data_IF_933523057514
#
_entry.id   IF_933523057514
#
_cell.length_a   1.000
_cell.length_b   1.000
_cell.length_c   1.000
_cell.angle_alpha   90.00
_cell.angle_beta   90.00
_cell.angle_gamma   90.00
#
_symmetry.space_group_name_H-M   'P 1'
#
loop_
_entity.id
_entity.type
_entity.pdbx_description
1 polymer ?
#
# COMPACT_ATOMS: atom_id res chain seq x y z
N UNK A 1 3.72 19.64 -19.97
CA UNK A 1 4.41 18.72 -19.23
C UNK A 1 3.18 17.99 -20.43
N UNK A 2 3.93 17.00 -21.22
CA UNK A 2 3.35 15.97 -22.24
C UNK A 2 2.38 14.82 -21.49
N UNK A 3 1.63 14.44 -21.51
CA UNK A 3 0.28 13.91 -21.48
C UNK A 3 0.34 12.36 -22.01
N UNK A 4 -0.69 10.90 -22.21
CA UNK A 4 -0.22 10.15 -22.77
C UNK A 4 -0.99 10.19 -23.66
N UNK A 5 -1.79 11.24 -23.99
CA UNK A 5 -2.49 11.71 -26.08
C UNK A 5 -1.26 12.18 -26.45
N UNK A 6 -0.23 12.86 -25.81
CA UNK A 6 0.91 13.71 -26.85
C UNK A 6 1.71 12.01 -26.91
N UNK A 7 2.11 11.73 -25.85
CA UNK A 7 2.97 10.66 -26.29
C UNK A 7 2.39 9.63 -27.04
N UNK A 8 1.17 9.33 -27.25
CA UNK A 8 0.56 8.11 -28.58
C UNK A 8 0.45 9.01 -29.69
N UNK A 9 0.20 10.35 -30.12
CA UNK A 9 0.78 11.09 -31.66
C UNK A 9 1.50 11.12 -31.42
N UNK A 10 2.79 11.15 -30.62
CA UNK A 10 4.41 11.14 -31.26
C UNK A 10 4.68 10.11 -31.81
N UNK A 11 4.31 8.89 -31.26
CA UNK A 11 4.17 7.26 -31.59
C UNK A 11 3.89 6.85 -32.96
N UNK A 12 2.15 7.85 -33.84
CA UNK A 12 1.85 7.70 -34.53
C UNK A 12 2.77 8.14 -35.97
N UNK A 13 3.60 9.45 -35.25
CA UNK A 13 3.79 10.14 -36.59
C UNK A 13 5.28 9.42 -36.74
N UNK A 14 5.85 8.00 -35.94
CA UNK A 14 6.69 7.56 -36.28
C UNK A 14 7.20 6.83 -36.95
N UNK A 15 8.11 6.59 -37.96
CA UNK A 15 8.29 5.71 -39.36
C UNK A 15 8.25 3.75 -39.03
N UNK A 16 8.35 3.83 -37.56
CA UNK A 16 8.68 2.09 -37.43
C UNK A 16 7.68 1.68 -36.98
N UNK A 17 7.01 0.28 -37.62
CA UNK A 17 6.19 -0.12 -37.72
C UNK A 17 5.74 -1.01 -36.27
N UNK A 18 6.90 -0.96 -35.23
CA UNK A 18 6.85 -1.40 -33.80
C UNK A 18 6.02 -0.24 -32.85
N UNK A 19 6.59 1.28 -33.12
CA UNK A 19 5.56 2.69 -32.81
C UNK A 19 4.48 2.46 -33.29
N UNK A 20 3.83 1.94 -34.25
CA UNK A 20 2.32 1.51 -34.68
C UNK A 20 1.64 0.56 -33.70
N UNK A 21 2.41 -0.36 -33.47
CA UNK A 21 2.14 -1.73 -32.55
C UNK A 21 1.82 -0.93 -31.25
N UNK A 22 2.65 -0.38 -30.53
CA UNK A 22 2.62 0.35 -29.56
C UNK A 22 1.27 1.30 -29.38
N UNK A 23 1.01 2.13 -30.24
CA UNK A 23 0.10 2.78 -30.28
C UNK A 23 -1.25 2.87 -30.18
N UNK A 24 -1.03 1.18 -31.14
CA UNK A 24 -2.59 0.99 -31.10
C UNK A 24 -3.00 0.22 -29.80
N UNK A 25 -2.20 -0.12 -28.99
CA UNK A 25 -2.43 -0.69 -28.14
C UNK A 25 -2.34 0.46 -26.78
N UNK A 26 -2.06 1.24 -27.02
CA UNK A 26 -2.53 2.71 -26.09
C UNK A 26 -3.57 3.29 -26.48
N UNK A 27 -4.47 3.01 -27.63
CA UNK A 27 -5.54 3.60 -28.26
C UNK A 27 -6.55 3.48 -27.10
N UNK A 28 -6.93 2.43 -26.19
CA UNK A 28 -7.75 2.08 -25.41
C UNK A 28 -7.82 2.98 -24.10
N UNK A 29 -6.44 3.76 -23.91
CA UNK A 29 -6.03 4.11 -23.06
C UNK A 29 -6.07 5.85 -22.93
N UNK A 30 -6.06 6.30 -23.89
CA UNK A 30 -5.95 7.64 -24.53
C UNK A 30 -6.82 8.32 -25.13
N UNK A 31 -7.43 7.49 -26.19
CA UNK A 31 -9.05 8.07 -26.54
C UNK A 31 -10.11 7.22 -26.01
N UNK A 32 -10.15 5.54 -25.99
CA UNK A 32 -10.68 4.77 -25.60
C UNK A 32 -11.70 4.76 -23.85
N UNK A 33 -12.37 3.86 -23.59
CA UNK A 33 -13.28 4.16 -22.54
C UNK A 33 -12.11 3.72 -21.06
N UNK A 34 -10.54 3.74 -21.67
CA UNK A 34 -9.91 3.90 -20.11
C UNK A 34 -8.99 4.71 -20.07
N UNK A 35 -9.14 6.11 -20.77
CA UNK A 35 -8.53 7.35 -20.66
C UNK A 35 -8.40 8.42 -19.29
N UNK A 36 -8.96 7.73 -18.73
CA UNK A 36 -8.81 8.32 -17.35
C UNK A 36 -7.24 8.62 -16.81
N UNK A 37 -6.32 8.14 -17.18
CA UNK A 37 -4.89 8.85 -16.99
C UNK A 37 -4.33 9.65 -18.06
N UNK A 38 -5.27 9.63 -19.44
CA UNK A 38 -4.63 10.26 -20.53
C UNK A 38 -4.74 11.49 -20.41
N UNK A 39 -4.82 12.59 -19.54
CA UNK A 39 -5.60 13.97 -19.45
C UNK A 39 -4.07 14.69 -18.27
N UNK A 40 -4.23 15.99 -18.12
CA UNK A 40 -3.53 16.42 -17.51
C UNK A 40 -4.37 16.04 -15.94
N UNK A 41 -2.90 16.42 -14.87
CA UNK A 41 -3.31 15.76 -13.24
C UNK A 41 -4.13 17.14 -12.94
N UNK A 42 -5.37 16.86 -12.69
CA UNK A 42 -6.60 18.04 -12.05
C UNK A 42 -6.32 18.02 -10.17
N UNK A 43 -5.51 17.50 -9.68
CA UNK A 43 -5.58 17.07 -8.22
C UNK A 43 -4.48 17.80 -7.48
N UNK A 44 -4.35 18.52 -6.18
CA UNK A 44 -3.77 19.10 -5.92
C UNK A 44 -2.55 18.43 -4.99
N UNK A 45 -1.31 18.22 -5.39
CA UNK A 45 -0.50 17.35 -4.91
C UNK A 45 0.28 17.78 -4.08
N UNK A 46 0.12 19.51 -3.84
CA UNK A 46 1.35 19.96 -2.80
C UNK A 46 0.48 19.97 -1.19
N UNK A 47 -0.72 19.09 -0.84
CA UNK A 47 -1.19 19.16 0.60
C UNK A 47 -0.20 18.46 1.22
N UNK A 48 -0.01 18.47 2.57
CA UNK A 48 1.11 18.14 3.30
C UNK A 48 0.34 16.49 3.79
N UNK A 49 -0.66 16.29 3.79
CA UNK A 49 -1.86 14.84 3.48
C UNK A 49 -2.05 14.42 2.14
N UNK A 50 -1.48 13.32 1.87
CA UNK A 50 -2.41 13.01 0.42
C UNK A 50 -2.64 11.93 0.67
N UNK A 51 -3.99 11.28 0.10
CA UNK A 51 -4.79 10.26 0.34
C UNK A 51 -5.25 9.75 -0.86
N UNK A 52 -4.39 8.74 -1.84
CA UNK A 52 -5.02 8.66 -2.74
C UNK A 52 -5.87 7.12 -2.83
N UNK A 53 -6.94 7.44 -3.24
CA UNK A 53 -8.19 6.11 -3.51
C UNK A 53 -8.37 5.37 -4.34
N UNK A 54 -7.73 4.37 -4.92
CA UNK A 54 -8.09 4.01 -6.23
C UNK A 54 -9.08 2.38 -6.10
N UNK A 55 -9.75 2.33 -4.86
CA UNK A 55 -10.79 1.27 -5.19
C UNK A 55 -12.06 1.56 -6.17
N UNK A 56 -12.43 2.21 -6.58
CA UNK A 56 -13.24 2.49 -7.54
C UNK A 56 -12.31 2.54 -9.38
N UNK A 57 -10.88 2.34 -9.50
CA UNK A 57 -10.72 2.21 -10.89
C UNK A 57 -11.09 0.81 -11.47
N UNK A 58 -11.91 0.06 -11.01
CA UNK A 58 -12.10 -1.68 -11.47
C UNK A 58 -10.66 -2.18 -11.67
N UNK A 59 -10.79 -3.43 -12.07
CA UNK A 59 -9.79 -4.48 -12.75
C UNK A 59 -8.71 -4.03 -13.90
N UNK A 60 -9.78 -3.34 -14.32
CA UNK A 60 -8.88 -3.02 -15.77
C UNK A 60 -7.71 -2.12 -15.31
N UNK A 61 -8.57 -0.81 -14.79
CA UNK A 61 -7.17 0.38 -14.58
C UNK A 61 -6.43 0.25 -13.30
N UNK A 62 -6.62 -0.73 -12.51
CA UNK A 62 -6.53 -0.69 -11.43
C UNK A 62 -4.76 -0.59 -11.61
N UNK A 63 -3.93 -1.78 -12.01
CA UNK A 63 -2.51 -1.73 -12.32
C UNK A 63 -2.26 -0.42 -13.15
N UNK A 64 -2.19 0.46 -13.90
CA UNK A 64 -2.16 1.57 -14.25
C UNK A 64 -2.57 2.68 -12.97
N UNK A 65 -3.34 2.87 -12.50
CA UNK A 65 -3.39 3.35 -11.60
C UNK A 65 -2.18 3.08 -10.26
N UNK A 66 -2.08 1.96 -9.81
CA UNK A 66 -1.15 1.56 -8.84
C UNK A 66 0.21 2.05 -9.63
N UNK A 67 0.61 2.37 -10.75
CA UNK A 67 2.05 2.47 -11.29
C UNK A 67 2.19 4.19 -11.04
N UNK A 68 0.73 4.74 -11.88
CA UNK A 68 0.40 6.04 -11.29
C UNK A 68 0.87 6.76 -10.25
N UNK A 69 0.11 6.14 -8.59
CA UNK A 69 0.66 6.63 -7.35
C UNK A 69 1.91 6.28 -7.38
N UNK A 70 2.17 5.04 -7.11
CA UNK A 70 3.63 4.63 -7.08
C UNK A 70 4.85 5.68 -7.33
N UNK A 71 4.55 5.66 -8.57
CA UNK A 71 5.44 7.24 -9.28
C UNK A 71 4.59 8.59 -8.62
N UNK A 72 4.01 8.52 -8.41
CA UNK A 72 3.78 10.16 -7.50
C UNK A 72 4.36 10.19 -6.40
N UNK A 73 3.71 9.34 -5.59
CA UNK A 73 4.66 8.89 -4.52
C UNK A 73 6.04 8.85 -4.72
N UNK A 74 7.00 8.53 -4.85
CA UNK A 74 7.93 7.90 -5.05
C UNK A 74 8.60 9.50 -5.64
N UNK A 75 8.21 10.00 -6.59
CA UNK A 75 8.73 11.61 -6.49
C UNK A 75 8.57 12.73 -5.98
N UNK A 76 7.10 12.54 -4.71
CA UNK A 76 6.78 13.44 -3.75
C UNK A 76 8.53 12.59 -2.43
N UNK A 77 8.45 11.60 -2.25
CA UNK A 77 9.74 10.98 -1.19
C UNK A 77 10.93 11.69 -1.94
N UNK A 78 11.10 11.75 -2.82
CA UNK A 78 12.49 12.59 -3.40
C UNK A 78 12.76 14.23 -3.17
N UNK A 79 11.24 14.71 -3.58
CA UNK A 79 11.28 16.12 -3.25
C UNK A 79 11.31 16.39 -1.78
N UNK A 80 10.45 15.64 -1.07
CA UNK A 80 10.61 16.06 0.36
C UNK A 80 11.84 16.12 0.57
N UNK A 81 13.26 14.45 0.33
CA UNK A 81 14.41 14.38 0.84
C UNK A 81 14.98 15.81 0.48
N UNK A 82 15.11 16.30 -0.77
CA UNK A 82 15.94 17.54 -1.08
C UNK A 82 15.23 18.58 -0.13
N UNK A 83 14.09 18.54 0.42
CA UNK A 83 14.16 19.89 1.21
C UNK A 83 14.11 19.60 2.40
N UNK A 84 14.70 18.45 2.92
CA UNK A 84 15.21 18.28 4.24
C UNK A 84 13.88 17.43 5.48
N UNK A 85 12.82 17.27 4.66
CA UNK A 85 11.64 16.91 4.73
C UNK A 85 11.42 15.51 5.20
N UNK A 86 11.21 14.78 5.97
CA UNK A 86 10.48 13.08 6.38
C UNK A 86 9.35 13.23 5.68
N UNK A 87 8.84 11.77 5.32
CA UNK A 87 7.78 11.28 4.35
C UNK A 87 7.17 10.17 5.19
N UNK A 88 5.74 10.21 5.72
CA UNK A 88 5.46 8.85 6.15
C UNK A 88 4.67 8.81 5.06
N UNK A 89 4.59 7.11 4.94
CA UNK A 89 4.14 6.30 3.84
C UNK A 89 3.39 5.51 4.25
N UNK A 90 1.69 5.36 3.92
CA UNK A 90 0.70 4.09 4.62
C UNK A 90 0.43 3.33 3.76
N UNK A 91 -0.08 2.61 3.43
CA UNK A 91 -0.32 1.65 2.54
C UNK A 91 -1.04 0.66 3.18
N UNK A 92 -2.12 0.69 2.68
CA UNK A 92 -3.43 0.09 3.17
C UNK A 92 -3.78 -1.15 2.04
N UNK A 93 -4.41 -2.34 2.79
CA UNK A 93 -3.99 -3.59 1.96
C UNK A 93 -2.86 -4.16 1.22
N UNK A 94 -1.51 -3.87 1.68
CA UNK A 94 -0.54 -4.00 0.99
C UNK A 94 -0.37 -4.94 0.04
N UNK A 95 -0.87 -6.07 0.66
CA UNK A 95 -0.71 -7.17 -0.19
C UNK A 95 -1.14 -7.14 -1.75
N UNK A 96 -2.06 -6.26 -2.06
CA UNK A 96 -2.62 -5.91 -3.52
C UNK A 96 -1.43 -5.76 -4.35
N UNK A 97 -0.39 -4.43 -3.80
CA UNK A 97 1.06 -4.50 -4.62
C UNK A 97 1.83 -5.82 -4.78
N UNK A 98 1.55 -6.51 -4.32
CA UNK A 98 2.73 -8.35 -4.63
C UNK A 98 1.61 -9.06 -5.41
N UNK A 99 0.80 -9.10 -6.22
CA UNK A 99 -0.17 -9.50 -6.92
C UNK A 99 0.51 -9.65 -8.59
N UNK A 100 1.01 -7.90 -8.89
CA UNK A 100 2.03 -7.90 -10.10
C UNK A 100 3.29 -7.74 -9.90
N UNK A 101 4.00 -8.44 -10.46
CA UNK A 101 5.58 -8.35 -10.44
C UNK A 101 6.27 -6.69 -10.55
N UNK A 102 5.97 -6.55 -11.31
CA UNK A 102 6.49 -4.87 -11.36
C UNK A 102 6.05 -3.94 -9.93
N UNK A 103 4.94 -3.49 -9.60
CA UNK A 103 4.67 -3.35 -8.09
C UNK A 103 5.09 -3.71 -7.04
N UNK A 104 5.53 -5.36 -7.22
CA UNK A 104 5.82 -5.71 -6.01
C UNK A 104 7.67 -5.46 -6.02
N UNK A 105 7.84 -5.32 -6.89
CA UNK A 105 9.70 -5.41 -7.07
C UNK A 105 9.97 -3.52 -7.27
N UNK A 106 9.03 -2.59 -7.58
CA UNK A 106 9.27 -1.15 -7.01
C UNK A 106 9.14 -0.92 -6.08
N UNK A 107 8.14 -1.39 -5.03
CA UNK A 107 7.93 -1.37 -3.72
C UNK A 107 9.21 -1.92 -3.16
N UNK A 108 9.69 -3.13 -2.79
CA UNK A 108 10.61 -3.60 -2.62
C UNK A 108 12.08 -2.91 -2.61
N UNK A 109 12.28 -2.43 -3.80
CA UNK A 109 13.27 -1.06 -3.95
C UNK A 109 12.87 -0.07 -3.09
N UNK A 110 11.53 0.24 -3.23
CA UNK A 110 11.22 1.93 -2.54
C UNK A 110 11.59 1.34 -1.05
N UNK A 111 11.27 0.17 -0.38
CA UNK A 111 11.15 -0.06 1.08
C UNK A 111 12.68 -0.28 1.31
N UNK A 112 13.67 -1.21 0.56
CA UNK A 112 14.74 -1.38 1.00
C UNK A 112 15.56 0.70 1.35
N UNK A 113 15.30 1.29 0.60
CA UNK A 113 15.80 2.74 0.33
C UNK A 113 14.92 3.67 1.28
N UNK A 114 13.90 3.28 1.69
CA UNK A 114 13.11 4.44 2.99
C UNK A 114 13.47 5.10 3.65
N UNK A 115 14.57 4.41 4.55
CA UNK A 115 15.85 5.17 5.39
C UNK A 115 16.81 6.19 4.97
N UNK A 116 17.22 5.74 3.76
CA UNK A 116 18.33 6.29 2.83
C UNK A 116 16.88 7.66 2.24
N UNK A 117 15.79 7.95 1.96
CA UNK A 117 15.42 9.08 1.88
C UNK A 117 14.55 10.03 2.87
N UNK A 118 14.62 9.76 3.99
CA UNK A 118 14.08 10.26 5.03
C UNK A 118 12.71 9.05 5.29
N UNK A 119 12.30 8.65 4.86
CA UNK A 119 10.73 8.18 4.49
C UNK A 119 10.42 6.66 5.82
N UNK A 120 9.27 6.82 6.57
CA UNK A 120 9.19 5.56 6.86
C UNK A 120 7.44 5.03 6.44
N UNK A 121 7.97 4.04 6.23
CA UNK A 121 6.81 3.32 4.92
C UNK A 121 6.57 2.33 6.26
N UNK A 122 5.14 1.94 6.40
CA UNK A 122 3.74 1.49 6.70
C UNK A 122 2.65 0.96 6.13
N UNK A 123 2.71 -0.60 6.15
CA UNK A 123 1.86 -1.42 5.28
C UNK A 123 0.92 -2.20 6.27
N UNK A 124 0.07 -1.94 5.73
CA UNK A 124 -1.35 -3.11 7.05
C UNK A 124 -1.49 -3.81 5.79
N UNK A 125 -2.72 -5.04 6.10
CA UNK A 125 -3.27 -5.98 5.47
C UNK A 125 -3.79 -6.76 6.51
N UNK A 126 -5.19 -7.13 5.77
CA UNK A 126 -6.15 -8.07 6.89
C UNK A 126 -5.94 -9.57 6.35
N UNK A 127 -4.81 -9.65 5.01
CA UNK A 127 -5.01 -11.22 4.45
C UNK A 127 -3.41 -11.46 4.21
N UNK A 128 -3.23 -12.18 5.12
CA UNK A 128 -1.83 -12.46 5.41
C UNK A 128 -1.22 -13.62 4.32
N UNK A 129 -2.12 -14.54 4.21
CA UNK A 129 -2.13 -15.41 3.51
C UNK A 129 -1.48 -15.37 1.91
N UNK A 130 -2.62 -14.55 1.52
CA UNK A 130 -2.11 -13.81 -0.01
C UNK A 130 -0.52 -12.92 -0.09
N UNK A 131 -0.54 -12.14 1.12
CA UNK A 131 0.97 -11.65 1.16
C UNK A 131 2.06 -12.79 1.54
N UNK A 132 2.14 -13.84 2.34
CA UNK A 132 2.98 -14.60 2.22
C UNK A 132 3.26 -15.44 0.96
N UNK A 133 2.45 -15.64 0.02
CA UNK A 133 2.49 -16.23 -1.01
C UNK A 133 3.54 -15.58 -2.10
N UNK A 134 3.96 -13.78 -1.93
CA UNK A 134 4.66 -13.06 -2.89
C UNK A 134 6.23 -13.30 -1.49
N UNK A 135 7.47 -14.19 -2.62
CA UNK A 135 8.87 -14.36 -1.88
C UNK A 135 9.02 -12.59 -1.43
N UNK A 136 8.70 -11.80 -2.21
CA UNK A 136 9.47 -10.35 -2.11
C UNK A 136 8.70 -10.07 -0.71
N UNK A 137 7.46 -10.00 -0.54
CA UNK A 137 6.63 -9.57 0.32
C UNK A 137 7.08 -10.51 2.13
N UNK A 138 7.31 -11.60 1.77
CA UNK A 138 8.11 -12.19 2.87
C UNK A 138 9.55 -11.92 3.62
N UNK A 139 10.41 -11.40 2.47
CA UNK A 139 11.44 -10.90 2.49
C UNK A 139 11.75 -9.34 3.15
N UNK A 140 10.68 -8.37 2.71
CA UNK A 140 9.77 -7.24 2.64
C UNK A 140 9.92 -7.36 4.89
N UNK A 141 9.11 -7.93 4.97
CA UNK A 141 8.38 -8.81 6.70
C UNK A 141 9.41 -8.93 7.15
N UNK A 142 10.64 -9.90 6.98
CA UNK A 142 11.86 -10.56 7.84
C UNK A 142 12.81 -8.91 7.73
N UNK A 143 12.78 -7.88 7.25
CA UNK A 143 13.57 -6.85 7.35
C UNK A 143 12.83 -5.93 7.86
N UNK A 144 11.77 -5.66 8.32
CA UNK A 144 10.41 -5.04 8.69
C UNK A 144 10.89 -4.71 10.19
N UNK A 145 11.42 -3.70 10.61
CA UNK A 145 11.87 -3.07 11.98
C UNK A 145 11.32 -3.55 12.65
N UNK A 146 9.68 -2.95 12.66
CA UNK A 146 8.55 -3.35 13.50
C UNK A 146 7.55 -3.93 13.04
N UNK A 147 6.93 -5.00 13.16
CA UNK A 147 6.10 -5.99 13.20
C UNK A 147 4.69 -6.12 14.12
N UNK A 148 3.35 -4.84 13.89
CA UNK A 148 2.76 -5.25 14.42
C UNK A 148 1.45 -6.22 14.59
N UNK A 149 1.08 -7.31 15.03
CA UNK A 149 0.23 -8.64 14.83
C UNK A 149 -0.71 -8.74 15.63
N UNK A 150 -1.86 -8.53 15.41
CA UNK A 150 -3.36 -8.46 15.91
C UNK A 150 -4.24 -9.87 15.96
N UNK A 151 -4.94 -10.07 16.44
CA UNK A 151 -5.92 -11.40 16.16
C UNK A 151 -5.66 -12.20 14.65
N UNK A 152 -4.93 -13.20 14.46
CA UNK A 152 -5.05 -13.48 12.91
C UNK A 152 -5.31 -15.44 13.24
N UNK A 153 -6.38 -15.31 11.56
CA UNK A 153 -6.68 -16.85 11.79
C UNK A 153 -5.36 -18.23 11.56
N UNK A 154 -6.09 -19.42 12.16
CA UNK A 154 -4.96 -20.61 12.53
C UNK A 154 -4.22 -20.75 11.39
N UNK A 155 -4.30 -20.26 10.16
CA UNK A 155 -3.42 -20.64 9.27
C UNK A 155 -2.38 -19.73 9.34
N UNK A 156 -2.37 -18.74 9.00
CA UNK A 156 -1.76 -17.28 9.21
C UNK A 156 -0.65 -17.22 10.23
N UNK A 157 -1.03 -17.92 11.42
CA UNK A 157 -0.24 -17.80 12.25
C UNK A 157 1.16 -18.91 12.15
N UNK A 158 0.58 -20.22 11.64
CA UNK A 158 1.92 -21.24 11.97
C UNK A 158 2.72 -20.65 10.64
N UNK A 159 2.39 -19.91 9.36
CA UNK A 159 2.86 -19.30 8.41
C UNK A 159 4.05 -18.50 9.39
N UNK A 160 3.24 -17.54 9.81
CA UNK A 160 4.26 -15.93 10.85
C UNK A 160 5.26 -16.72 11.78
N UNK A 161 4.82 -17.93 12.53
CA UNK A 161 5.76 -18.29 13.47
C UNK A 161 6.54 -18.79 12.65
N UNK A 162 7.04 -19.78 11.49
CA UNK A 162 7.72 -19.93 11.02
C UNK A 162 8.63 -18.98 10.47
N UNK A 163 8.05 -17.65 9.97
CA UNK A 163 8.98 -16.65 9.42
C UNK A 163 9.35 -15.98 10.19
N UNK A 164 8.93 -15.33 11.27
CA UNK A 164 9.64 -14.58 12.82
C UNK A 164 10.24 -15.49 13.63
N UNK A 165 10.15 -16.85 13.73
CA UNK A 165 10.47 -17.27 14.56
C UNK A 165 9.59 -17.05 15.77
N UNK A 166 8.36 -16.87 16.07
CA UNK A 166 7.40 -16.84 17.07
C UNK A 166 7.29 -18.30 17.88
N UNK A 167 7.59 -18.19 19.02
CA UNK A 167 7.31 -19.40 19.97
C UNK A 167 5.10 -19.54 20.28
N UNK A 168 5.60 -20.82 20.62
CA UNK A 168 3.77 -20.96 20.98
C UNK A 168 3.04 -20.72 21.55
N UNK A 169 3.81 -20.43 22.84
CA UNK A 169 3.59 -19.46 24.24
C UNK A 169 3.45 -17.86 23.48
N UNK A 170 4.24 -17.21 22.75
CA UNK A 170 4.05 -15.88 22.11
C UNK A 170 2.68 -15.92 21.20
N UNK A 171 2.40 -17.03 20.35
CA UNK A 171 1.26 -17.44 19.69
C UNK A 171 -0.49 -17.30 20.31
N UNK A 172 -0.10 -17.83 21.14
CA UNK A 172 -1.70 -17.63 22.74
C UNK A 172 -1.71 -16.12 22.04
N UNK A 173 -1.19 -15.07 22.72
CA UNK A 173 -1.54 -13.96 22.41
C UNK A 173 -1.68 -12.73 20.38
N UNK A 174 -1.89 -14.33 19.76
CA UNK A 174 -2.46 -13.45 19.12
C UNK A 174 -3.76 -14.59 18.14
N UNK A 175 -4.13 -15.54 19.07
CA UNK A 175 -4.73 -16.75 18.98
C UNK A 175 -6.17 -16.51 19.87
N UNK A 176 -7.13 -16.32 18.71
CA UNK A 176 -8.97 -16.18 19.64
C UNK A 176 -8.82 -15.33 20.54
N UNK A 177 -8.05 -14.24 21.14
CA UNK A 177 -8.13 -13.18 21.65
C UNK A 177 -8.85 -11.99 21.56
N UNK A 178 -9.23 -10.94 22.59
CA UNK A 178 -10.05 -10.18 22.37
C UNK A 178 -9.46 -9.18 21.59
N UNK A 179 -10.61 -8.19 21.61
CA UNK A 179 -10.07 -6.52 20.64
C UNK A 179 -8.85 -6.10 21.53
N UNK A 180 -7.80 -5.69 20.60
CA UNK A 180 -6.79 -4.71 21.29
C UNK A 180 -5.54 -5.47 21.91
N UNK A 181 -5.36 -6.58 21.67
CA UNK A 181 -4.51 -8.00 22.05
C UNK A 181 -3.44 -8.36 20.90
N UNK A 182 -2.50 -8.04 21.35
CA UNK A 182 -1.28 -8.49 19.94
C UNK A 182 0.24 -8.93 20.50
N UNK A 183 0.52 -8.61 19.26
CA UNK A 183 2.39 -9.22 19.27
C UNK A 183 2.89 -7.94 18.71
N UNK A 184 4.33 -7.41 19.68
CA UNK A 184 4.86 -6.23 19.10
C UNK A 184 6.00 -6.88 18.84
N UNK A 185 6.78 -6.95 17.41
CA UNK A 185 8.10 -7.58 16.83
C UNK A 185 8.92 -5.81 16.74
N UNK A 186 10.05 -6.05 17.46
CA UNK A 186 10.71 -4.54 17.74
C UNK A 186 12.22 -5.18 17.46
N UNK A 187 12.86 -4.95 16.01
CA UNK A 187 14.11 -5.80 16.11
C UNK A 187 14.19 -7.31 16.23
N UNK A 188 14.49 -7.99 16.86
CA UNK A 188 15.10 -9.35 17.88
C UNK A 188 13.93 -9.46 18.84
N UNK A 189 13.33 -8.47 19.41
CA UNK A 189 12.59 -8.83 20.58
C UNK A 189 11.21 -8.57 20.14
N UNK A 190 10.62 -9.66 20.90
CA UNK A 190 8.76 -9.55 20.88
C UNK A 190 8.03 -9.53 22.27
N UNK A 191 7.31 -8.70 21.77
CA UNK A 191 6.34 -8.44 23.05
C UNK A 191 5.01 -8.71 23.04
N UNK A 192 3.97 -9.05 24.11
CA UNK A 192 2.98 -9.29 24.07
C UNK A 192 2.36 -7.86 24.55
N UNK A 193 1.25 -6.66 23.77
CA UNK A 193 0.62 -6.09 24.22
C UNK A 193 -0.85 -6.14 24.45
N UNK A 194 -1.78 -5.53 24.75
CA UNK A 194 -2.84 -5.08 25.19
C UNK A 194 -3.05 -3.65 25.08
N UNK A 195 -3.80 -3.46 23.85
CA UNK A 195 -4.16 -2.09 24.38
C UNK A 195 -5.94 -1.46 24.05
N UNK A 196 -5.86 -1.00 24.78
CA UNK A 196 -7.62 -0.34 25.34
C UNK A 196 -7.92 0.63 24.76
N UNK A 197 -8.24 0.73 23.64
CA UNK A 197 -8.34 2.33 22.95
C UNK A 197 -9.93 2.82 23.41
N UNK A 198 -9.86 4.33 23.65
CA UNK A 198 -10.67 4.49 25.01
C UNK A 198 -12.08 4.73 23.29
N UNK A 199 -13.68 4.19 23.93
CA UNK A 199 -14.26 4.51 22.64
C UNK A 199 -15.08 5.57 23.00
N UNK A 200 -14.92 6.28 24.26
CA UNK A 200 -15.77 7.62 24.36
C UNK A 200 -15.17 9.03 23.59
N UNK A 201 -13.63 8.65 23.00
CA UNK A 201 -12.97 9.77 22.04
C UNK A 201 -13.24 10.20 21.36
N UNK A 202 -13.50 11.70 20.47
CA UNK A 202 -13.48 11.98 18.75
C UNK A 202 -12.82 11.18 18.08
N UNK A 203 -11.41 10.67 18.18
CA UNK A 203 -10.87 9.68 17.80
C UNK A 203 -12.11 8.58 17.06
N UNK A 204 -12.19 7.60 18.18
CA UNK A 204 -12.73 6.46 17.88
C UNK A 204 -14.29 6.76 17.04
N UNK A 205 -14.59 7.73 17.71
CA UNK A 205 -15.88 7.93 16.74
C UNK A 205 -15.56 8.18 15.53
N UNK A 206 -14.84 8.79 14.54
CA UNK A 206 -14.35 8.60 13.63
C UNK A 206 -14.15 7.80 12.91
N UNK A 207 -13.28 6.65 13.28
CA UNK A 207 -12.53 5.78 13.04
C UNK A 207 -13.50 4.58 13.14
N UNK A 208 -14.53 4.39 13.61
CA UNK A 208 -15.46 3.35 14.17
C UNK A 208 -16.14 2.86 12.74
N UNK A 209 -16.32 1.63 11.98
CA UNK A 209 -16.74 1.14 10.93
C UNK A 209 -18.01 0.57 11.24
N UNK A 210 -17.95 0.49 12.75
CA UNK A 210 -19.34 -0.52 13.56
C UNK A 210 -20.08 0.29 12.77
N UNK A 211 -21.32 -0.13 12.36
CA UNK A 211 -23.21 0.47 12.13
C UNK A 211 -23.35 0.89 13.04
N UNK A 212 -23.70 -0.01 13.67
CA UNK A 212 -24.38 0.05 15.45
C UNK A 212 -23.96 1.48 16.22
N UNK A 213 -23.15 1.85 16.11
CA UNK A 213 -22.07 3.11 16.97
C UNK A 213 -22.16 4.04 15.93
N UNK A 214 -22.38 4.51 14.58
CA UNK A 214 -22.51 5.09 13.88
C UNK A 214 -24.05 5.69 14.20
N UNK A 215 -25.04 5.11 13.78
CA UNK A 215 -26.44 5.42 14.14
C UNK A 215 -26.99 6.13 15.27
N UNK A 216 -25.82 5.77 16.05
CA UNK A 216 -26.03 6.70 17.77
C UNK A 216 -25.58 8.08 17.72
N UNK A 217 -25.05 8.23 16.48
CA UNK A 217 -24.58 9.97 16.49
C UNK A 217 -25.21 10.45 15.20
N UNK A 218 -26.24 10.13 15.24
CA UNK A 218 -26.96 10.60 13.88
C UNK A 218 -28.54 11.17 14.45
N UNK A 219 -28.65 10.38 15.78
CA UNK A 219 -30.27 10.81 16.40
C UNK A 219 -29.75 11.54 17.30
#
# INVERSE_FOLDING_TARGET
MPTLQDFHAALLEQPEPEARDVALSLELFTEGSLNTFAKYTNADTNSRILCYDIRDLGKQLLPVGMLVVLDSVFNRIIRNRRLGKNTWLYIDEIYLLFQHEYSANFLFTLWKRMRKYGTCGTGLTQNVDDLLQSHTARTMLANSEFLLMLNQASTDRIELARLLNISDNQLSYISGVDFGHGLLKCGNTIVPFVDHFPKNGKLYQLMTTKMSERVEQAS
#
